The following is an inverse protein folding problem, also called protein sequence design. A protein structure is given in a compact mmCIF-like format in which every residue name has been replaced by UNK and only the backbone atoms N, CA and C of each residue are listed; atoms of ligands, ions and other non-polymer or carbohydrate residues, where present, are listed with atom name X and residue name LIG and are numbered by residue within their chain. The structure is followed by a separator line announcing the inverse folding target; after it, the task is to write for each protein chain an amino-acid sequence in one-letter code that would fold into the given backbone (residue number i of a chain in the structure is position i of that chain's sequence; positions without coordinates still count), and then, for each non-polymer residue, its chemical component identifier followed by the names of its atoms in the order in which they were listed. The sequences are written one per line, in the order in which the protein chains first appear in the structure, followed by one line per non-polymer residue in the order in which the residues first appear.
data_IF_363151846921
#
_entry.id   IF_363151846921
#
_cell.length_a   1.000
_cell.length_b   1.000
_cell.length_c   1.000
_cell.angle_alpha   90.00
_cell.angle_beta   90.00
_cell.angle_gamma   90.00
#
_symmetry.space_group_name_H-M   'P 1'
#
loop_
_entity.id
_entity.type
_entity.pdbx_description
1 polymer ?
#
# COMPACT_ATOMS: atom_id res chain seq x y z
N UNK A 1 -4.17 19.18 33.49
CA UNK A 1 -4.62 20.64 32.72
C UNK A 1 -4.43 20.43 31.33
N UNK A 2 -3.01 19.76 31.08
CA UNK A 2 -2.72 19.96 29.78
C UNK A 2 -3.03 18.80 28.51
N UNK A 3 -3.73 18.26 28.63
CA UNK A 3 -4.67 17.14 27.99
C UNK A 3 -6.01 18.35 26.89
N UNK A 4 -6.46 18.98 27.23
CA UNK A 4 -7.47 19.65 26.67
C UNK A 4 -6.84 20.53 25.67
N UNK A 5 -5.63 21.39 25.94
CA UNK A 5 -4.94 22.10 24.86
C UNK A 5 -4.45 21.02 23.69
N UNK A 6 -3.87 19.76 24.08
CA UNK A 6 -3.42 18.78 22.99
C UNK A 6 -4.43 18.17 22.41
N UNK A 7 -5.98 18.03 22.23
CA UNK A 7 -7.33 17.80 21.93
C UNK A 7 -7.08 18.81 21.30
N UNK A 8 -7.72 19.85 21.55
CA UNK A 8 -7.61 21.27 20.70
C UNK A 8 -7.03 21.34 19.47
N UNK A 9 -5.89 21.16 19.66
CA UNK A 9 -4.72 21.47 18.49
C UNK A 9 -5.17 20.27 17.46
N UNK A 10 -5.02 18.73 17.92
CA UNK A 10 -4.95 18.17 17.00
C UNK A 10 -6.98 18.10 16.44
N UNK A 11 -7.72 18.59 17.15
CA UNK A 11 -8.84 18.62 16.04
C UNK A 11 -8.87 20.21 15.16
N UNK A 12 -7.91 20.69 15.14
CA UNK A 12 -7.61 21.98 14.59
C UNK A 12 -6.88 21.76 13.30
N UNK A 13 -5.88 20.99 13.66
CA UNK A 13 -5.33 20.18 12.50
C UNK A 13 -5.94 19.40 11.42
N UNK A 14 -7.38 18.52 12.18
CA UNK A 14 -7.71 17.50 11.72
C UNK A 14 -8.83 18.17 10.51
N UNK A 15 -9.09 19.52 10.71
CA UNK A 15 -9.92 20.89 10.20
C UNK A 15 -9.52 21.01 8.92
N UNK A 16 -7.89 21.45 9.26
CA UNK A 16 -7.48 22.40 8.25
C UNK A 16 -7.45 21.03 7.14
N UNK A 17 -6.44 19.60 7.31
CA UNK A 17 -6.75 18.77 6.38
C UNK A 17 -8.07 18.32 5.89
N UNK A 18 -9.03 18.37 6.33
CA UNK A 18 -10.02 18.19 5.81
C UNK A 18 -10.64 19.38 5.10
N UNK A 19 -10.55 20.31 4.96
CA UNK A 19 -10.95 21.38 4.55
C UNK A 19 -9.87 22.00 3.44
N UNK A 20 -8.72 21.10 3.33
CA UNK A 20 -7.67 21.65 2.07
C UNK A 20 -8.25 20.54 0.75
N UNK A 21 -8.90 21.63 -0.05
CA UNK A 21 -9.17 20.87 -1.62
C UNK A 21 -7.92 21.19 -1.96
N UNK A 22 -6.95 19.69 -2.33
CA UNK A 22 -6.19 19.61 -3.30
C UNK A 22 -6.83 19.29 -4.48
N UNK A 23 -7.02 20.30 -5.32
CA UNK A 23 -6.66 20.46 -7.06
C UNK A 23 -5.51 19.77 -7.15
N UNK A 24 -5.36 18.62 -7.67
CA UNK A 24 -4.54 18.18 -8.21
C UNK A 24 -4.21 18.79 -9.41
N UNK A 25 -2.80 19.49 -9.93
CA UNK A 25 -2.96 20.23 -10.52
C UNK A 25 -0.64 19.99 -10.81
N UNK A 26 -0.33 19.50 -11.47
CA UNK A 26 0.87 19.57 -12.14
C UNK A 26 0.83 20.64 -13.56
N UNK A 27 1.55 21.37 -13.42
CA UNK A 27 1.36 22.67 -14.28
C UNK A 27 2.98 22.66 -15.15
N UNK A 28 2.50 22.42 -16.63
CA UNK A 28 3.91 22.26 -17.18
C UNK A 28 4.81 24.06 -16.64
N UNK A 29 5.91 23.80 -17.17
CA UNK A 29 6.89 25.52 -17.09
C UNK A 29 6.32 25.75 -18.53
N UNK A 30 5.72 27.16 -18.80
CA UNK A 30 5.17 28.13 -19.74
C UNK A 30 6.33 27.79 -21.10
N UNK A 31 6.32 27.35 -22.01
CA UNK A 31 6.96 27.13 -23.55
C UNK A 31 7.12 25.60 -23.76
N UNK A 32 6.77 24.01 -22.93
CA UNK A 32 6.62 23.57 -22.99
C UNK A 32 5.53 22.43 -23.92
N UNK A 33 5.44 22.53 -25.51
CA UNK A 33 4.56 21.61 -25.49
C UNK A 33 4.50 20.68 -25.54
N UNK A 34 4.39 19.93 -24.16
CA UNK A 34 4.04 18.38 -23.69
C UNK A 34 3.64 18.16 -22.59
N UNK A 35 2.60 16.98 -22.80
CA UNK A 35 1.61 16.83 -21.39
C UNK A 35 2.35 16.97 -20.30
N UNK A 36 1.75 18.00 -19.30
CA UNK A 36 1.90 17.05 -17.90
C UNK A 36 2.37 15.66 -17.58
N UNK A 37 1.57 14.59 -17.88
CA UNK A 37 1.05 13.54 -17.76
C UNK A 37 2.67 12.68 -18.46
N UNK A 38 3.19 13.26 -19.83
CA UNK A 38 3.96 12.94 -20.19
C UNK A 38 5.58 12.84 -19.68
N UNK A 39 5.50 14.14 -19.09
CA UNK A 39 6.77 14.27 -18.37
C UNK A 39 6.81 13.69 -16.96
N UNK A 40 5.79 13.23 -16.49
CA UNK A 40 5.87 12.60 -14.64
C UNK A 40 5.82 11.45 -15.91
N UNK A 41 5.59 10.74 -16.91
CA UNK A 41 5.74 9.17 -17.24
C UNK A 41 7.32 8.94 -17.37
N UNK A 42 7.97 9.84 -18.13
CA UNK A 42 8.84 9.95 -18.35
C UNK A 42 10.01 9.91 -17.36
N UNK A 43 9.82 10.56 -16.53
CA UNK A 43 10.56 10.47 -15.28
C UNK A 43 10.39 9.26 -14.39
N UNK A 44 8.60 8.92 -14.36
CA UNK A 44 8.74 7.33 -13.87
C UNK A 44 9.58 6.32 -14.09
N UNK A 45 9.23 6.36 -15.59
CA UNK A 45 10.30 5.37 -15.84
C UNK A 45 11.60 5.55 -15.90
N UNK A 46 12.30 6.17 -16.17
CA UNK A 46 13.51 6.39 -15.50
C UNK A 46 13.92 6.38 -14.04
N UNK A 47 13.00 6.40 -13.17
CA UNK A 47 13.05 5.82 -11.46
C UNK A 47 13.03 4.10 -11.95
N UNK A 48 11.86 3.62 -12.52
CA UNK A 48 11.02 2.35 -12.26
C UNK A 48 11.72 1.55 -13.10
N UNK A 49 12.70 2.07 -13.93
CA UNK A 49 13.26 0.93 -14.97
C UNK A 49 13.80 -0.48 -14.35
N UNK A 50 13.97 -0.24 -13.12
CA UNK A 50 14.54 -2.02 -12.67
C UNK A 50 16.03 -1.80 -12.53
N UNK A 51 16.77 -0.76 -13.30
CA UNK A 51 18.18 -0.74 -13.66
C UNK A 51 19.25 -1.60 -11.70
N UNK A 52 18.29 -1.26 -10.53
CA UNK A 52 18.27 -1.90 -9.90
C UNK A 52 17.67 -3.33 -9.14
N UNK A 53 17.31 -3.55 -10.17
CA UNK A 53 16.81 -5.20 -10.16
C UNK A 53 17.56 -5.83 -11.02
N UNK A 54 18.41 -6.88 -10.26
CA UNK A 54 18.98 -7.75 -10.85
C UNK A 54 17.92 -8.25 -11.86
N UNK A 55 17.92 -8.75 -12.84
CA UNK A 55 17.31 -8.82 -14.69
C UNK A 55 16.36 -9.98 -13.97
N UNK A 56 15.18 -9.70 -13.68
CA UNK A 56 14.60 -11.31 -13.70
C UNK A 56 13.72 -11.74 -15.13
N UNK A 57 13.81 -13.02 -14.99
CA UNK A 57 13.66 -13.64 -16.41
C UNK A 57 12.06 -13.32 -16.64
N UNK A 58 11.68 -12.71 -17.82
CA UNK A 58 10.79 -11.83 -18.13
C UNK A 58 8.92 -12.87 -17.02
N UNK A 59 8.44 -11.62 -16.41
CA UNK A 59 7.29 -12.24 -15.51
C UNK A 59 6.05 -12.36 -16.07
N UNK A 60 6.59 -11.51 -17.10
CA UNK A 60 4.81 -11.89 -18.29
C UNK A 60 4.79 -13.70 -19.24
N UNK A 61 5.90 -14.16 -18.97
CA UNK A 61 5.73 -15.78 -19.11
C UNK A 61 4.55 -16.53 -18.27
N UNK A 62 3.35 -16.69 -18.44
CA UNK A 62 2.62 -17.78 -17.53
C UNK A 62 3.71 -18.65 -16.99
N UNK A 63 3.80 -19.15 -15.81
CA UNK A 63 4.25 -20.01 -14.81
C UNK A 63 4.44 -21.09 -15.90
N UNK A 64 5.77 -21.75 -15.69
CA UNK A 64 5.91 -23.09 -16.77
C UNK A 64 4.49 -24.06 -16.11
N UNK A 65 3.85 -24.82 -16.74
CA UNK A 65 2.99 -25.26 -16.07
C UNK A 65 4.02 -26.92 -15.33
N UNK A 66 4.12 -27.07 -13.96
CA UNK A 66 4.23 -28.35 -13.24
C UNK A 66 2.95 -29.07 -13.52
N UNK A 67 3.23 -30.25 -13.57
CA UNK A 67 2.13 -31.22 -13.22
C UNK A 67 1.67 -31.25 -11.58
N UNK A 68 2.33 -31.06 -11.01
CA UNK A 68 1.78 -30.20 -9.05
C UNK A 68 2.15 -29.29 -9.00
N UNK A 69 1.11 -28.67 -8.30
CA UNK A 69 0.85 -27.61 -7.49
C UNK A 69 2.07 -27.16 -6.28
N UNK A 70 3.02 -26.10 -6.36
CA UNK A 70 3.92 -25.89 -5.76
C UNK A 70 4.14 -25.52 -4.26
N UNK A 71 2.76 -25.63 -3.70
CA UNK A 71 2.40 -25.78 -2.25
C UNK A 71 0.51 -26.08 -1.92
N UNK A 72 0.76 -27.03 -0.80
CA UNK A 72 -0.47 -28.09 -0.21
C UNK A 72 -1.64 -26.82 0.27
N UNK A 73 -2.52 -27.23 0.23
CA UNK A 73 -3.92 -26.72 0.50
C UNK A 73 -3.94 -26.30 1.90
N UNK A 74 -3.40 -27.81 2.10
CA UNK A 74 -3.79 -27.68 3.70
C UNK A 74 -3.02 -26.65 4.68
N UNK A 75 -1.89 -26.25 4.02
CA UNK A 75 -0.85 -25.10 4.47
C UNK A 75 -1.57 -23.71 4.47
N UNK A 76 -3.01 -23.85 3.39
CA UNK A 76 -3.37 -22.65 3.04
C UNK A 76 -3.81 -21.82 4.04
N UNK A 77 -3.12 -20.47 4.39
CA UNK A 77 -4.25 -19.99 5.70
C UNK A 77 -5.47 -19.08 5.93
N UNK A 78 -5.86 -19.03 4.48
CA UNK A 78 -7.78 -18.65 4.10
C UNK A 78 -8.96 -19.25 4.24
N UNK A 79 -9.52 -18.57 5.25
CA UNK A 79 -10.68 -18.95 5.83
C UNK A 79 -11.63 -18.18 5.59
N UNK A 80 -13.17 -18.78 5.24
CA UNK A 80 -14.53 -17.89 4.93
C UNK A 80 -14.37 -17.26 6.16
N UNK A 81 -14.42 -17.20 6.95
CA UNK A 81 -14.56 -16.57 8.19
C UNK A 81 -13.36 -15.15 8.51
N UNK A 82 -12.13 -15.56 8.50
CA UNK A 82 -11.34 -14.47 8.27
C UNK A 82 -11.11 -13.83 6.91
N UNK A 83 -11.63 -13.76 5.57
CA UNK A 83 -12.25 -13.18 4.40
C UNK A 83 -13.60 -12.45 4.65
N UNK A 84 -13.97 -12.90 5.51
CA UNK A 84 -15.56 -11.91 5.54
C UNK A 84 -15.13 -11.56 6.88
N UNK A 85 -14.06 -11.06 7.61
CA UNK A 85 -14.23 -10.60 8.57
C UNK A 85 -13.39 -9.33 8.30
N UNK A 86 -12.14 -9.89 7.80
CA UNK A 86 -11.14 -8.94 6.97
C UNK A 86 -12.04 -7.73 6.04
N UNK A 87 -12.92 -8.06 5.30
CA UNK A 87 -13.33 -7.55 4.33
C UNK A 87 -14.24 -6.54 4.87
N UNK A 88 -15.04 -6.69 5.74
CA UNK A 88 -15.93 -5.93 6.91
C UNK A 88 -15.18 -4.59 7.08
N UNK A 89 -13.51 -5.29 7.72
CA UNK A 89 -12.77 -4.29 8.57
C UNK A 89 -12.13 -3.35 7.20
N UNK A 90 -11.79 -3.30 6.05
CA UNK A 90 -11.37 -2.83 5.07
C UNK A 90 -11.91 -0.93 5.24
N UNK A 91 -10.91 0.01 4.74
CA UNK A 91 -11.35 0.79 5.08
C UNK A 91 -12.65 1.43 4.11
N UNK A 92 -13.03 2.14 4.42
CA UNK A 92 -14.70 2.82 3.37
C UNK A 92 -13.92 4.14 2.81
N UNK A 93 -14.33 4.44 1.80
CA UNK A 93 -14.46 5.83 0.93
C UNK A 93 -13.06 6.24 0.71
N UNK A 94 -12.43 5.04 0.65
CA UNK A 94 -11.03 5.16 -0.32
C UNK A 94 -11.38 5.14 -1.65
N UNK A 95 -10.39 5.66 -2.37
CA UNK A 95 -9.77 5.24 -3.75
C UNK A 95 -9.83 4.11 -4.18
N UNK A 96 -10.38 3.85 -5.44
CA UNK A 96 -10.12 2.26 -6.05
C UNK A 96 -8.99 2.74 -6.46
N UNK A 97 -8.79 1.16 -6.81
CA UNK A 97 -7.61 0.83 -7.81
C UNK A 97 -7.99 1.13 -9.41
N UNK A 98 -7.12 0.81 -10.43
CA UNK A 98 -8.15 0.72 -11.65
C UNK A 98 -8.79 -0.19 -12.37
N UNK A 99 -9.59 -1.14 -11.20
CA UNK A 99 -10.79 -1.56 -11.73
C UNK A 99 -11.62 -0.71 -11.16
N UNK A 100 -11.63 0.46 -10.63
CA UNK A 100 -12.72 0.90 -10.14
C UNK A 100 -14.14 1.00 -8.77
N UNK A 101 -12.94 -0.30 -8.25
CA UNK A 101 -14.05 -1.15 -7.24
C UNK A 101 -13.55 -0.73 -6.39
N UNK A 102 -14.74 -0.36 -5.20
CA UNK A 102 -14.54 0.06 -3.80
C UNK A 102 -15.18 -1.05 -2.78
N UNK A 103 -14.57 -0.97 -2.08
CA UNK A 103 -14.82 -2.00 -0.40
C UNK A 103 -16.51 -2.10 -0.19
N UNK A 104 -17.43 -0.05 -0.09
CA UNK A 104 -18.57 -0.74 -0.11
C UNK A 104 -19.11 -1.05 -1.39
N UNK A 105 -19.25 -1.74 -2.24
CA UNK A 105 -19.81 -2.11 -3.55
C UNK A 105 -19.23 -3.88 -3.38
N UNK A 106 -18.77 -4.27 -2.42
CA UNK A 106 -18.42 -5.74 -2.14
C UNK A 106 -19.51 -6.00 -0.66
N UNK A 107 -19.39 -5.35 -0.44
CA UNK A 107 -20.10 -5.55 1.38
C UNK A 107 -22.14 -5.68 1.35
N UNK A 108 -22.63 -5.59 0.39
CA UNK A 108 -23.93 -6.15 -0.21
C UNK A 108 -23.48 -7.60 -0.28
N UNK A 109 -22.76 -8.04 -1.01
CA UNK A 109 -22.14 -9.52 -1.70
C UNK A 109 -21.38 -10.33 -1.10
N UNK A 110 -21.45 -9.48 0.17
CA UNK A 110 -20.76 -10.87 1.28
C UNK A 110 -20.92 -12.34 1.11
N UNK A 111 -22.15 -12.90 1.52
CA UNK A 111 -22.58 -14.30 1.55
C UNK A 111 -22.43 -15.00 0.22
N UNK A 112 -22.53 -14.12 -0.88
CA UNK A 112 -22.38 -14.87 -1.96
C UNK A 112 -20.95 -14.71 -2.92
N UNK A 113 -20.21 -13.99 -2.17
CA UNK A 113 -18.89 -13.24 -2.74
C UNK A 113 -17.82 -13.91 -1.72
N UNK A 114 -17.64 -14.16 -0.61
CA UNK A 114 -16.69 -14.76 0.08
C UNK A 114 -16.37 -16.30 -0.20
N UNK A 115 -17.43 -17.16 -0.52
CA UNK A 115 -17.17 -18.38 -0.87
C UNK A 115 -16.58 -18.35 -2.28
N UNK A 116 -16.33 -17.81 -3.10
CA UNK A 116 -15.54 -17.78 -4.72
C UNK A 116 -14.06 -17.11 -4.65
N UNK A 117 -14.16 -16.08 -3.28
CA UNK A 117 -12.78 -14.92 -2.65
C UNK A 117 -12.04 -16.44 -1.70
N UNK A 118 -12.69 -17.13 -1.27
CA UNK A 118 -11.95 -18.07 -0.54
C UNK A 118 -11.35 -19.42 -1.50
N UNK A 119 -12.14 -19.57 -2.96
CA UNK A 119 -11.59 -20.76 -3.77
C UNK A 119 -10.20 -19.70 -4.77
N UNK A 120 -10.54 -18.70 -5.07
CA UNK A 120 -9.84 -17.64 -5.97
C UNK A 120 -8.28 -17.66 -4.82
N UNK A 121 -8.51 -17.46 -3.58
CA UNK A 121 -7.16 -17.23 -2.50
C UNK A 121 -6.71 -18.23 -2.58
N UNK A 122 -7.35 -19.42 -2.11
CA UNK A 122 -6.11 -20.84 -2.30
C UNK A 122 -5.66 -21.15 -3.64
N UNK A 123 -6.66 -20.88 -4.86
CA UNK A 123 -5.43 -21.02 -5.80
C UNK A 123 -4.43 -19.46 -6.10
N UNK A 124 -4.31 -18.95 -5.60
CA UNK A 124 -3.30 -17.80 -5.62
C UNK A 124 -2.10 -18.50 -4.88
N UNK A 125 -2.65 -19.05 -3.11
CA UNK A 125 -1.32 -19.71 -2.45
C UNK A 125 -0.70 -20.84 -3.09
N UNK A 126 -1.88 -21.82 -3.94
CA UNK A 126 -1.51 -23.36 -4.22
C UNK A 126 -0.66 -22.98 -5.22
N UNK A 127 -0.61 -21.80 -6.49
CA UNK A 127 0.12 -21.47 -7.39
C UNK A 127 1.19 -20.49 -7.08
N UNK A 128 1.61 -19.96 -6.36
CA UNK A 128 2.22 -18.82 -6.13
C UNK A 128 1.58 -17.73 -6.80
N UNK A 129 0.32 -17.58 -7.59
CA UNK A 129 0.33 -16.65 -8.49
C UNK A 129 -1.07 -15.86 -8.64
N UNK A 130 -0.43 -14.91 -8.73
CA UNK A 130 -1.63 -13.67 -8.16
C UNK A 130 -2.19 -12.98 -9.74
N UNK A 131 -3.57 -12.73 -9.93
CA UNK A 131 -4.50 -12.27 -10.69
C UNK A 131 -3.29 -11.12 -11.31
N UNK A 132 -3.31 -11.11 -13.13
CA UNK A 132 -2.60 -9.93 -13.71
C UNK A 132 -2.87 -8.21 -13.14
N UNK A 133 -4.08 -8.15 -12.92
CA UNK A 133 -5.49 -7.33 -12.80
C UNK A 133 -4.51 -6.52 -11.02
N UNK A 134 -3.95 -7.67 -10.55
CA UNK A 134 -4.05 -7.03 -9.13
C UNK A 134 -2.45 -6.86 -9.03
N UNK A 135 -1.92 -7.10 -10.18
CA UNK A 135 -0.28 -6.80 -10.22
C UNK A 135 -0.10 -5.49 -10.94
N UNK A 136 -1.01 -4.75 -11.55
CA UNK A 136 -1.52 -3.23 -12.01
C UNK A 136 -1.66 -2.35 -10.71
N UNK A 137 -1.07 -0.75 -10.59
CA UNK A 137 -1.63 0.15 -9.83
C UNK A 137 -1.66 1.45 -10.56
N UNK A 138 -3.14 2.05 -10.14
CA UNK A 138 -2.67 2.84 -10.95
C UNK A 138 -1.94 4.46 -9.95
N UNK A 139 -1.29 4.79 -10.37
CA UNK A 139 -0.35 5.58 -9.55
C UNK A 139 -1.06 7.07 -9.80
N UNK A 140 -1.18 8.03 -8.52
CA UNK A 140 -1.78 9.07 -8.44
C UNK A 140 -0.27 9.92 -7.77
N UNK A 141 0.28 11.02 -8.24
CA UNK A 141 1.24 11.78 -7.66
C UNK A 141 0.67 13.13 -7.28
N UNK A 142 1.21 12.71 -6.06
CA UNK A 142 0.78 13.76 -4.89
C UNK A 142 1.65 15.08 -4.35
N UNK A 143 1.46 16.31 -4.96
CA UNK A 143 2.43 17.25 -4.78
C UNK A 143 3.05 17.73 -2.92
N UNK A 144 3.88 17.25 -2.68
CA UNK A 144 4.71 17.69 -1.42
C UNK A 144 4.81 18.93 -1.41
N UNK A 145 6.06 19.40 -1.76
CA UNK A 145 6.73 20.73 -1.67
C UNK A 145 7.35 21.20 -3.06
N UNK A 146 8.12 22.50 -3.04
CA UNK A 146 8.56 22.98 -3.92
C UNK A 146 8.46 22.88 -5.06
N UNK A 147 9.20 22.92 -6.57
CA UNK A 147 8.52 23.74 -7.83
C UNK A 147 7.27 22.36 -8.31
N UNK A 148 6.65 22.92 -8.51
CA UNK A 148 5.32 22.24 -9.52
C UNK A 148 5.56 21.97 -10.80
N UNK A 149 6.68 22.14 -10.84
CA UNK A 149 7.43 21.55 -12.67
C UNK A 149 8.07 20.50 -12.39
N UNK A 150 8.57 20.17 -11.09
CA UNK A 150 9.92 19.28 -10.90
C UNK A 150 8.78 18.00 -10.84
N UNK A 151 8.76 17.08 -11.33
CA UNK A 151 7.97 15.57 -10.75
C UNK A 151 8.61 14.84 -9.63
N UNK A 152 9.80 15.17 -9.19
CA UNK A 152 10.86 14.92 -7.66
C UNK A 152 9.90 15.42 -6.76
N UNK A 153 9.58 16.64 -6.78
CA UNK A 153 8.58 17.34 -5.62
C UNK A 153 7.30 16.42 -5.59
N UNK A 154 7.14 15.50 -6.30
CA UNK A 154 5.86 14.74 -5.77
C UNK A 154 5.60 13.50 -5.17
N UNK A 155 4.93 12.57 -3.97
CA UNK A 155 4.99 11.74 -3.78
C UNK A 155 3.99 11.15 -4.54
N UNK A 156 4.22 9.45 -5.02
CA UNK A 156 3.45 8.59 -5.53
C UNK A 156 2.74 8.26 -5.03
N UNK A 157 1.45 7.96 -5.20
CA UNK A 157 1.01 6.90 -4.42
C UNK A 157 0.17 5.66 -5.56
N UNK A 158 0.14 4.48 -4.72
CA UNK A 158 -0.41 3.34 -5.25
C UNK A 158 -1.56 3.10 -5.54
N UNK A 159 -2.74 3.33 -6.46
CA UNK A 159 -3.55 2.99 -5.90
C UNK A 159 -4.27 1.38 -6.62
N UNK A 160 -4.42 0.33 -5.56
CA UNK A 160 -4.21 -0.84 -5.90
C UNK A 160 -5.92 -1.76 -5.74
N UNK A 161 -5.99 -2.65 -6.36
CA UNK A 161 -6.82 -3.57 -6.09
C UNK A 161 -7.66 -3.76 -5.04
N UNK A 162 -8.76 -3.46 -4.61
CA UNK A 162 -9.53 -4.03 -3.47
C UNK A 162 -9.39 -5.40 -2.79
N UNK A 163 -9.55 -5.76 -3.95
CA UNK A 163 -9.39 -7.48 -3.96
C UNK A 163 -7.75 -7.81 -3.42
N UNK A 164 -7.19 -7.26 -4.59
CA UNK A 164 -5.59 -7.88 -3.71
C UNK A 164 -5.27 -7.01 -2.22
N UNK A 165 -5.70 -5.99 -1.99
CA UNK A 165 -6.05 -5.20 -0.52
C UNK A 165 -6.11 -6.08 0.43
N UNK A 166 -7.26 -7.34 0.54
CA UNK A 166 -7.97 -7.96 0.82
C UNK A 166 -7.35 -9.08 1.07
N UNK A 167 -6.84 -9.95 0.02
CA UNK A 167 -5.84 -10.87 -0.21
C UNK A 167 -4.61 -10.74 0.90
N UNK A 168 -3.68 -9.51 0.45
CA UNK A 168 -2.62 -9.20 1.41
C UNK A 168 -2.98 -8.98 2.92
N UNK A 169 -4.17 -8.65 2.99
CA UNK A 169 -4.48 -8.45 4.31
C UNK A 169 -4.78 -9.84 5.21
N UNK A 170 -5.43 -10.73 4.47
CA UNK A 170 -5.57 -12.07 5.09
C UNK A 170 -4.46 -12.52 4.94
N UNK A 171 -3.54 -12.56 4.32
CA UNK A 171 -2.11 -13.29 4.45
C UNK A 171 -1.04 -12.88 5.44
N UNK A 172 -1.13 -11.48 5.78
CA UNK A 172 -0.54 -10.69 6.72
C UNK A 172 -0.44 -11.61 7.87
N UNK A 173 -1.22 -12.23 8.73
CA UNK A 173 -0.69 -12.68 10.07
C UNK A 173 -0.24 -13.43 10.04
N UNK A 174 0.12 -14.42 8.93
CA UNK A 174 0.64 -15.60 8.62
C UNK A 174 2.11 -15.26 8.29
N UNK A 175 2.19 -14.89 7.22
CA UNK A 175 3.55 -13.80 7.11
C UNK A 175 4.29 -13.43 8.26
N UNK A 176 3.66 -12.40 9.12
CA UNK A 176 4.09 -12.13 10.56
C UNK A 176 4.53 -13.28 11.41
N UNK A 177 3.86 -14.27 11.43
CA UNK A 177 4.42 -15.46 12.06
C UNK A 177 5.55 -15.98 11.75
N UNK A 178 5.53 -16.30 10.26
CA UNK A 178 7.29 -16.56 9.68
C UNK A 178 8.22 -15.40 9.65
N UNK A 179 8.09 -14.59 9.47
CA UNK A 179 8.79 -13.39 9.35
C UNK A 179 9.90 -13.69 10.54
N UNK A 180 11.15 -13.07 10.27
CA UNK A 180 12.24 -13.29 11.44
C UNK A 180 12.34 -11.80 12.28
N UNK A 181 12.67 -11.77 13.48
CA UNK A 181 12.15 -10.89 14.45
C UNK A 181 13.34 -9.46 13.87
N UNK A 182 12.28 -8.49 14.02
CA UNK A 182 12.86 -7.22 13.24
C UNK A 182 13.67 -6.52 14.80
N UNK A 183 14.70 -5.92 14.00
CA UNK A 183 15.62 -5.47 14.86
C UNK A 183 15.11 -4.25 16.15
N UNK A 184 15.50 -4.16 17.13
CA UNK A 184 14.30 -3.40 18.44
C UNK A 184 14.88 -1.99 18.30
N UNK A 185 15.30 -1.28 17.37
CA UNK A 185 15.72 -0.06 16.53
C UNK A 185 14.71 0.34 15.73
N UNK A 186 14.01 -1.06 14.73
CA UNK A 186 13.17 -0.28 14.16
C UNK A 186 11.92 -0.50 14.46
N UNK A 187 11.27 0.88 14.48
CA UNK A 187 10.27 1.62 14.65
C UNK A 187 9.13 1.50 14.03
N UNK A 188 9.15 1.57 12.62
CA UNK A 188 8.43 1.94 11.63
C UNK A 188 7.76 0.88 11.02
N UNK A 189 6.03 1.02 11.12
CA UNK A 189 5.87 -0.06 10.13
C UNK A 189 5.12 -1.23 11.52
N UNK A 190 5.63 -1.16 12.80
CA UNK A 190 5.01 -1.87 13.65
C UNK A 190 4.37 -1.34 14.86
N UNK A 191 3.61 -2.29 15.00
CA UNK A 191 2.36 -2.74 16.12
C UNK A 191 3.02 -1.97 17.54
N UNK A 192 2.44 -0.84 18.06
CA UNK A 192 2.62 -0.52 19.35
C UNK A 192 3.84 0.54 19.49
N UNK A 193 4.76 0.63 17.88
CA UNK A 193 5.33 1.64 18.14
C UNK A 193 5.29 3.16 17.09
N UNK A 194 5.71 3.93 17.83
CA UNK A 194 5.74 5.44 17.11
C UNK A 194 6.93 6.01 16.49
N UNK A 195 6.56 7.47 16.28
CA UNK A 195 8.12 8.14 16.03
C UNK A 195 8.59 8.33 17.35
N UNK A 196 7.53 8.87 18.25
CA UNK A 196 7.81 9.32 18.92
C UNK A 196 8.89 8.51 20.39
N UNK A 197 8.42 7.14 19.84
CA UNK A 197 9.42 5.90 20.45
C UNK A 197 11.14 6.27 20.22
N UNK A 198 11.04 6.34 18.74
CA UNK A 198 12.74 6.34 18.32
C UNK A 198 13.22 7.40 18.80
N UNK A 199 12.11 8.83 18.63
CA UNK A 199 13.06 10.23 19.25
C UNK A 199 13.46 9.84 20.79
N UNK A 200 12.96 9.37 21.13
CA UNK A 200 12.97 9.54 23.12
C UNK A 200 14.14 8.31 22.69
N UNK A 201 14.43 7.18 21.83
CA UNK A 201 15.11 6.48 22.33
C UNK A 201 17.11 7.23 21.72
N UNK A 202 16.28 7.92 20.90
CA UNK A 202 17.57 8.59 20.42
C UNK A 202 18.18 9.79 21.17
N UNK A 203 17.13 10.47 22.05
CA UNK A 203 17.61 11.33 22.91
C UNK A 203 18.24 10.21 24.03
N UNK A 204 17.97 9.20 24.80
CA UNK A 204 18.53 8.63 25.65
C UNK A 204 19.89 8.21 24.74
N UNK A 205 20.19 8.13 24.01
CA UNK A 205 21.87 7.56 23.30
C UNK A 205 22.25 9.03 23.16
N UNK A 206 21.61 9.90 22.75
CA UNK A 206 22.44 11.33 22.80
C UNK A 206 23.04 11.66 23.99
N UNK A 207 21.83 11.54 25.50
CA UNK A 207 22.24 11.96 26.55
C UNK A 207 23.58 10.77 27.19
N UNK A 208 23.41 9.47 27.05
CA UNK A 208 24.61 8.60 27.64
C UNK A 208 25.96 8.75 26.47
N UNK A 209 25.88 9.60 25.59
CA UNK A 209 26.93 9.62 24.86
C UNK A 209 28.07 10.95 24.53
N UNK A 210 26.83 11.86 25.18
CA UNK A 210 27.80 13.02 25.76
C UNK A 210 27.67 13.84 24.43
N UNK A 211 26.77 13.81 23.60
CA UNK A 211 26.63 14.68 22.04
C UNK A 211 25.52 15.25 22.21
#
# INVERSE_FOLDING_TARGET
MATGEYTKAMARFSRIHKNRTIKPSFSPEPGINRAPADVMADHLNGIFVGHLLTSTPDQDSPPTLTSSPPFDLDLCPFSSDQIHETLKQLPRKKAPGVDHIQTEMLLPLLPTLVPQLLYLFRVCWQWSYTPFSWRVAQVVPIHKKGSKTDPGNFRLISLTSTFRKLFEKCLYPSLLEQSPTLDIAQGGFRESRSSLDQVQCLIKICSILRI
#
